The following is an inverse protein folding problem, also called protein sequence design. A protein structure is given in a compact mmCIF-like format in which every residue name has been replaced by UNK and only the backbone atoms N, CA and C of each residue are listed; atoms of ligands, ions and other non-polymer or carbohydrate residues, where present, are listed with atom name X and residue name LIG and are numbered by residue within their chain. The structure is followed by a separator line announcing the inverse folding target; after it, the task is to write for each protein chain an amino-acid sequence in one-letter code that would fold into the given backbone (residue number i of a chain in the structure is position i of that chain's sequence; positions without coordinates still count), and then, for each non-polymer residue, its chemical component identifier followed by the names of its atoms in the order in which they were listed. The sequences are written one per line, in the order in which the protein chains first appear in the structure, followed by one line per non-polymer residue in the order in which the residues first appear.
data_IF_812844050325
#
_entry.id   IF_812844050325
#
_cell.length_a   1.000
_cell.length_b   1.000
_cell.length_c   1.000
_cell.angle_alpha   90.00
_cell.angle_beta   90.00
_cell.angle_gamma   90.00
#
_symmetry.space_group_name_H-M   'P 1'
#
loop_
_entity.id
_entity.type
_entity.pdbx_description
1 polymer ?
#
# COMPACT_ATOMS: atom_id res chain seq x y z
N UNK A 1 -34.94 33.46 33.17
CA UNK A 1 -34.46 32.35 33.27
C UNK A 1 -32.69 33.15 34.17
N UNK A 2 -32.51 32.33 35.35
CA UNK A 2 -31.33 32.27 36.07
C UNK A 2 -29.73 32.69 35.08
N UNK A 3 -29.01 33.37 35.18
CA UNK A 3 -27.79 34.17 34.92
C UNK A 3 -26.77 32.64 35.10
N UNK A 4 -27.09 31.90 36.34
CA UNK A 4 -26.33 30.97 36.49
C UNK A 4 -26.93 29.77 35.62
N UNK A 5 -27.84 29.10 35.27
CA UNK A 5 -28.04 28.37 34.04
C UNK A 5 -28.02 28.80 32.89
N UNK A 6 -27.56 29.52 32.46
CA UNK A 6 -26.98 30.45 31.09
C UNK A 6 -25.68 30.25 30.90
N UNK A 7 -24.40 30.40 32.18
CA UNK A 7 -23.28 30.61 32.33
C UNK A 7 -22.96 28.46 32.34
N UNK A 8 -23.76 27.98 32.81
CA UNK A 8 -23.99 26.41 33.18
C UNK A 8 -23.63 25.74 31.49
N UNK A 9 -25.44 26.30 31.29
CA UNK A 9 -25.34 25.74 29.68
C UNK A 9 -24.15 26.20 28.94
N UNK A 10 -23.66 27.40 28.60
CA UNK A 10 -22.30 27.61 27.50
C UNK A 10 -21.65 26.82 27.76
N UNK A 11 -20.95 26.96 29.64
CA UNK A 11 -19.80 26.06 29.61
C UNK A 11 -20.12 24.27 29.17
N UNK A 12 -21.13 23.86 29.26
CA UNK A 12 -21.48 22.48 29.18
C UNK A 12 -21.38 22.21 27.47
N UNK A 13 -21.87 23.66 26.90
CA UNK A 13 -21.83 23.31 25.33
C UNK A 13 -20.02 23.87 24.95
N UNK A 14 -19.63 24.53 25.11
CA UNK A 14 -18.07 24.41 25.11
C UNK A 14 -17.18 24.05 25.47
N UNK A 15 -17.33 22.50 26.46
CA UNK A 15 -16.78 21.89 27.16
C UNK A 15 -17.37 20.47 26.15
N UNK A 16 -18.63 20.46 25.36
CA UNK A 16 -18.68 19.16 24.75
C UNK A 16 -18.08 19.68 23.34
N UNK A 17 -18.19 20.40 22.57
CA UNK A 17 -17.69 21.38 21.48
C UNK A 17 -16.34 20.97 21.24
N UNK A 18 -15.23 21.63 22.10
CA UNK A 18 -13.94 20.73 22.07
C UNK A 18 -13.82 19.46 22.62
N UNK A 19 -14.63 18.87 23.32
CA UNK A 19 -14.40 17.12 22.83
C UNK A 19 -14.38 16.44 21.85
N UNK A 20 -15.44 16.75 21.20
CA UNK A 20 -16.34 16.64 19.78
C UNK A 20 -15.10 16.98 18.83
N UNK A 21 -14.57 18.39 18.79
CA UNK A 21 -13.75 19.02 17.95
C UNK A 21 -12.30 18.02 18.09
N UNK A 22 -11.78 17.77 19.20
CA UNK A 22 -10.53 17.53 19.57
C UNK A 22 -10.89 15.83 19.02
N UNK A 23 -11.65 15.22 19.49
CA UNK A 23 -11.96 13.97 18.87
C UNK A 23 -11.31 13.94 17.94
N UNK A 24 -12.69 14.36 16.46
CA UNK A 24 -12.41 14.78 15.37
C UNK A 24 -11.25 15.09 14.31
N UNK A 25 -10.49 15.95 15.02
CA UNK A 25 -9.24 16.16 15.21
C UNK A 25 -7.79 15.32 15.11
N UNK A 26 -8.53 14.29 16.56
CA UNK A 26 -7.32 13.56 16.56
C UNK A 26 -7.54 12.23 15.40
N UNK A 27 -8.44 11.89 15.51
CA UNK A 27 -9.10 10.48 14.39
C UNK A 27 -8.67 10.83 13.15
N UNK A 28 -8.85 12.34 12.54
CA UNK A 28 -7.98 12.62 11.06
C UNK A 28 -6.50 12.45 11.57
N UNK A 29 -5.96 13.14 12.05
CA UNK A 29 -4.57 13.32 12.40
C UNK A 29 -3.87 12.17 12.49
N UNK A 30 -4.54 10.82 12.91
CA UNK A 30 -3.88 9.75 12.93
C UNK A 30 -4.02 8.97 11.37
N UNK A 31 -5.13 8.97 10.95
CA UNK A 31 -5.27 8.76 9.68
C UNK A 31 -4.33 9.05 8.54
N UNK A 32 -3.84 10.61 8.61
CA UNK A 32 -3.49 11.14 7.62
C UNK A 32 -1.83 11.07 7.93
N UNK A 33 -1.32 10.62 9.18
CA UNK A 33 -0.03 9.88 9.28
C UNK A 33 -0.03 8.48 8.96
N UNK A 34 -1.18 7.46 9.05
CA UNK A 34 -0.90 6.23 9.16
C UNK A 34 -0.87 6.45 7.22
N UNK A 35 -1.26 7.10 7.07
CA UNK A 35 -1.22 6.78 5.01
C UNK A 35 0.34 7.27 5.16
N UNK A 36 0.85 8.37 5.34
CA UNK A 36 2.44 8.44 4.91
C UNK A 36 3.51 7.78 5.44
N UNK A 37 2.76 6.68 6.39
CA UNK A 37 3.29 5.61 7.31
C UNK A 37 3.78 4.79 6.12
N UNK A 38 2.49 3.72 5.34
CA UNK A 38 2.42 2.73 4.39
C UNK A 38 2.80 3.40 3.39
N UNK A 39 2.61 4.33 3.23
CA UNK A 39 3.74 4.56 1.62
C UNK A 39 5.22 4.61 1.88
N UNK A 40 5.55 5.55 3.23
CA UNK A 40 7.18 5.01 3.10
C UNK A 40 7.47 3.65 3.23
N UNK A 41 6.95 2.78 4.06
CA UNK A 41 7.21 1.18 4.34
C UNK A 41 6.55 0.59 2.95
N UNK A 42 6.11 0.82 2.36
CA UNK A 42 6.10 0.54 0.96
C UNK A 42 7.19 1.04 -0.18
N UNK A 43 7.78 1.81 0.05
CA UNK A 43 8.73 2.33 -0.70
C UNK A 43 10.30 1.24 -0.47
N UNK A 44 10.67 1.11 0.93
CA UNK A 44 11.17 0.74 1.51
C UNK A 44 11.54 -1.20 1.17
N UNK A 45 10.08 -1.70 1.08
CA UNK A 45 9.44 -3.12 0.95
C UNK A 45 10.06 -3.37 -0.85
N UNK A 46 9.40 -2.11 -1.42
CA UNK A 46 9.53 -2.22 -2.77
C UNK A 46 11.12 -1.98 -3.51
N UNK A 47 11.64 -1.55 -2.92
CA UNK A 47 13.13 -1.17 -3.06
C UNK A 47 14.27 -2.46 -2.35
N UNK A 48 13.78 -3.01 -1.76
CA UNK A 48 14.26 -4.73 -1.03
C UNK A 48 13.72 -5.92 -2.25
N UNK A 49 12.67 -5.34 -2.48
CA UNK A 49 12.20 -6.64 -3.71
C UNK A 49 12.59 -6.59 -4.98
N UNK A 50 13.14 -4.96 -5.31
CA UNK A 50 13.45 -4.53 -6.41
C UNK A 50 14.85 -5.27 -6.44
N UNK A 51 15.65 -5.06 -5.41
CA UNK A 51 17.32 -5.59 -5.38
C UNK A 51 17.32 -7.11 -5.68
N UNK A 52 16.19 -7.72 -4.94
CA UNK A 52 16.18 -8.95 -5.28
C UNK A 52 16.11 -9.74 -6.36
N UNK A 53 14.56 -8.97 -7.10
CA UNK A 53 14.47 -9.16 -8.42
C UNK A 53 16.05 -8.62 -9.49
N UNK A 54 16.69 -7.60 -9.14
CA UNK A 54 17.42 -7.81 -9.70
C UNK A 54 18.63 -8.91 -10.04
N UNK A 55 18.93 -9.19 -8.58
CA UNK A 55 19.72 -10.85 -8.55
C UNK A 55 19.32 -11.56 -9.26
N UNK A 56 17.72 -12.00 -9.32
CA UNK A 56 17.48 -13.14 -10.08
C UNK A 56 17.42 -12.73 -11.34
N UNK A 57 17.62 -11.94 -12.21
CA UNK A 57 17.62 -11.29 -13.35
C UNK A 57 18.76 -11.68 -13.73
N UNK A 58 20.05 -11.23 -13.28
CA UNK A 58 21.50 -11.31 -12.78
C UNK A 58 21.88 -13.08 -13.69
N UNK A 59 21.08 -14.45 -12.08
CA UNK A 59 21.65 -15.03 -12.65
C UNK A 59 20.48 -16.13 -13.97
N UNK A 60 19.46 -15.27 -14.07
CA UNK A 60 18.41 -16.05 -15.61
C UNK A 60 18.53 -14.94 -16.29
N UNK A 61 18.74 -13.82 -16.35
CA UNK A 61 18.61 -13.09 -18.11
C UNK A 61 17.75 -12.87 -18.30
N UNK A 62 16.51 -13.35 -17.67
CA UNK A 62 15.13 -13.03 -18.12
C UNK A 62 14.20 -13.51 -16.92
N UNK A 63 12.75 -12.81 -17.26
CA UNK A 63 11.80 -12.91 -16.05
C UNK A 63 11.33 -14.36 -16.59
N UNK A 64 11.28 -15.48 -17.25
CA UNK A 64 11.04 -16.50 -17.13
C UNK A 64 10.65 -17.38 -16.11
N UNK A 65 9.45 -17.60 -15.89
CA UNK A 65 8.75 -18.00 -14.45
C UNK A 65 8.91 -16.80 -13.14
N UNK A 66 9.26 -15.95 -13.24
CA UNK A 66 8.78 -14.31 -11.82
C UNK A 66 7.48 -15.18 -11.60
N UNK A 67 6.24 -14.91 -13.19
CA UNK A 67 4.83 -15.06 -12.82
C UNK A 67 4.75 -16.06 -11.84
N UNK A 68 5.38 -16.89 -11.53
CA UNK A 68 4.99 -18.34 -10.96
C UNK A 68 5.19 -17.43 -9.03
N UNK A 69 6.11 -17.15 -8.83
CA UNK A 69 6.73 -16.26 -7.45
C UNK A 69 5.54 -15.33 -6.88
N UNK A 70 4.80 -14.13 -7.78
CA UNK A 70 4.08 -13.22 -7.68
C UNK A 70 2.75 -14.04 -7.57
N UNK A 71 2.21 -14.96 -8.18
CA UNK A 71 1.34 -16.19 -8.08
C UNK A 71 1.18 -16.88 -6.93
N UNK A 72 2.06 -17.35 -5.98
CA UNK A 72 2.48 -17.66 -4.99
C UNK A 72 1.93 -17.01 -3.85
N UNK A 73 0.26 -17.17 -3.26
CA UNK A 73 -0.35 -16.78 -2.47
C UNK A 73 0.31 -16.83 -1.02
N UNK A 74 1.43 -16.62 -0.14
CA UNK A 74 1.71 -17.16 0.72
C UNK A 74 0.68 -15.68 1.95
N UNK A 75 -0.57 -16.90 2.17
CA UNK A 75 -1.56 -16.29 3.05
C UNK A 75 -0.73 -17.02 4.45
N UNK A 76 -0.16 -15.58 5.02
CA UNK A 76 0.02 -15.94 6.61
C UNK A 76 -1.27 -15.72 7.46
N UNK A 77 -1.48 -17.31 7.96
CA UNK A 77 -2.46 -17.28 9.34
C UNK A 77 -1.95 -16.81 10.60
N UNK A 78 -2.13 -15.43 11.03
CA UNK A 78 -1.99 -15.10 12.39
C UNK A 78 -3.10 -15.37 13.40
N UNK A 79 -3.16 -15.89 14.03
CA UNK A 79 -4.10 -16.35 15.38
C UNK A 79 -4.07 -14.96 16.11
N UNK A 80 -4.88 -13.84 15.99
CA UNK A 80 -4.71 -13.15 17.14
C UNK A 80 -6.18 -13.12 17.47
N UNK A 81 -5.88 -12.88 18.96
CA UNK A 81 -7.22 -12.68 19.71
C UNK A 81 -8.39 -14.19 19.23
N UNK A 82 -7.66 -15.10 18.95
CA UNK A 82 -8.84 -16.06 18.62
C UNK A 82 -8.80 -15.77 16.98
N UNK A 83 -8.87 -15.04 16.47
CA UNK A 83 -9.19 -14.77 14.90
C UNK A 83 -8.16 -15.19 13.93
N UNK A 84 -8.32 -15.52 12.60
CA UNK A 84 -7.25 -16.03 12.04
C UNK A 84 -7.40 -14.71 10.70
N UNK A 85 -6.05 -14.12 10.88
CA UNK A 85 -6.15 -13.09 10.15
C UNK A 85 -5.06 -13.77 8.83
N UNK A 86 -5.33 -13.54 7.20
CA UNK A 86 -4.67 -13.31 6.54
C UNK A 86 -3.62 -12.27 6.14
N UNK A 87 -1.97 -12.40 5.61
CA UNK A 87 -1.41 -11.27 5.71
C UNK A 87 -0.92 -11.53 4.13
N UNK A 88 -1.06 -10.89 3.12
CA UNK A 88 -0.98 -11.22 1.75
C UNK A 88 0.95 -10.86 1.80
N UNK A 89 2.04 -11.45 1.52
CA UNK A 89 3.02 -11.49 1.55
C UNK A 89 3.53 -10.30 0.71
N UNK A 90 5.13 -9.62 0.11
CA UNK A 90 5.26 -8.38 0.15
C UNK A 90 4.75 -8.32 -1.38
N UNK A 91 5.38 -9.56 -1.93
CA UNK A 91 5.13 -9.55 -3.58
C UNK A 91 4.06 -9.44 -3.84
N UNK A 92 2.40 -10.05 -3.23
CA UNK A 92 1.12 -10.02 -3.66
C UNK A 92 0.76 -8.26 -4.20
N UNK A 93 1.35 -7.26 -3.28
CA UNK A 93 1.51 -5.68 -3.18
C UNK A 93 2.00 -5.02 -4.45
N UNK A 94 2.42 -5.80 -4.99
CA UNK A 94 3.50 -4.97 -6.58
C UNK A 94 2.94 -5.77 -7.59
N UNK A 95 3.39 -5.08 -9.09
CA UNK A 95 3.77 -6.01 -10.03
C UNK A 95 4.82 -5.14 -10.82
N UNK A 96 5.14 -6.00 -11.55
CA UNK A 96 6.50 -6.00 -12.44
C UNK A 96 6.36 -5.82 -14.28
N UNK A 97 7.10 -4.65 -14.64
CA UNK A 97 7.09 -4.68 -15.76
C UNK A 97 8.80 -4.74 -16.29
N UNK A 98 8.56 -5.33 -17.49
CA UNK A 98 9.88 -5.49 -18.52
C UNK A 98 10.02 -3.96 -18.71
N UNK A 99 11.17 -4.14 -19.65
CA UNK A 99 12.33 -2.94 -20.11
C UNK A 99 11.31 -2.29 -21.51
N UNK A 100 10.24 -3.47 -22.18
CA UNK A 100 9.63 -3.01 -22.56
C UNK A 100 7.94 -2.29 -22.26
N UNK A 101 7.95 -2.17 -21.17
CA UNK A 101 6.50 -1.82 -20.28
C UNK A 101 5.52 -2.45 -20.39
N UNK A 102 6.27 -4.28 -20.41
CA UNK A 102 5.01 -5.14 -19.96
C UNK A 102 4.73 -5.59 -19.16
N UNK A 103 3.27 -6.17 -18.40
CA UNK A 103 3.53 -6.80 -17.17
C UNK A 103 3.77 -7.84 -17.18
N UNK A 104 5.10 -8.36 -16.72
CA UNK A 104 5.44 -9.30 -16.61
C UNK A 104 5.29 -10.85 -15.53
N UNK A 105 4.78 -9.80 -14.28
CA UNK A 105 4.01 -10.56 -13.14
C UNK A 105 3.27 -9.83 -12.01
N UNK A 106 2.40 -10.15 -11.64
CA UNK A 106 1.39 -9.74 -10.90
C UNK A 106 0.45 -10.69 -10.30
N UNK A 107 0.10 -10.54 -9.07
CA UNK A 107 -1.11 -11.14 -8.56
C UNK A 107 -2.25 -11.26 -8.59
N UNK A 108 -2.37 -10.12 -9.17
CA UNK A 108 -3.99 -9.96 -10.51
C UNK A 108 -3.92 -10.46 -11.60
N UNK A 109 -4.25 -11.61 -12.04
CA UNK A 109 -4.63 -11.85 -13.12
C UNK A 109 -4.73 -11.16 -14.14
N UNK A 110 -5.36 -10.02 -14.07
CA UNK A 110 -6.47 -9.13 -14.90
C UNK A 110 -5.02 -8.29 -15.33
N UNK A 111 -4.01 -8.00 -14.83
CA UNK A 111 -2.89 -7.23 -15.33
C UNK A 111 -2.45 -7.58 -16.18
N UNK A 112 -2.20 -9.10 -16.30
CA UNK A 112 -0.89 -9.77 -16.96
C UNK A 112 -1.31 -9.62 -18.33
N UNK A 113 -0.08 -9.00 -19.39
CA UNK A 113 0.04 -9.16 -20.58
C UNK A 113 -0.43 -7.24 -21.12
N UNK A 114 -0.84 -6.89 -20.05
CA UNK A 114 -1.39 -4.79 -20.37
C UNK A 114 0.08 -4.41 -20.40
N UNK A 115 0.63 -3.47 -21.39
CA UNK A 115 1.49 -2.58 -21.58
C UNK A 115 1.01 -1.45 -21.35
N UNK A 116 1.98 -0.79 -20.33
CA UNK A 116 1.86 0.70 -19.68
C UNK A 116 2.21 2.02 -20.59
N UNK A 117 2.58 1.53 -21.81
CA UNK A 117 2.71 2.77 -23.06
C UNK A 117 1.49 2.90 -24.06
N UNK A 118 0.95 1.43 -23.57
CA UNK A 118 -0.74 1.96 -24.57
C UNK A 118 -1.82 1.92 -23.14
N UNK A 119 -1.69 1.83 -22.27
CA UNK A 119 -2.64 1.87 -21.15
C UNK A 119 -2.20 3.46 -20.48
N UNK A 120 -2.52 4.53 -20.46
CA UNK A 120 -2.42 5.59 -19.86
C UNK A 120 -2.72 5.81 -18.61
N UNK A 121 -3.41 4.94 -17.47
CA UNK A 121 -3.71 4.94 -16.55
C UNK A 121 -2.55 4.14 -15.51
N UNK A 122 -2.20 3.27 -16.26
CA UNK A 122 -1.28 2.54 -15.89
C UNK A 122 0.35 3.08 -16.17
N UNK A 123 0.68 4.08 -17.11
CA UNK A 123 1.45 4.79 -17.07
C UNK A 123 1.96 6.22 -16.02
N UNK A 124 1.06 6.68 -16.25
CA UNK A 124 0.91 7.97 -15.02
C UNK A 124 1.21 7.05 -14.10
N UNK A 125 0.75 5.55 -13.38
CA UNK A 125 0.82 4.67 -12.21
C UNK A 125 3.01 4.55 -12.28
N UNK A 126 3.14 4.33 -13.24
CA UNK A 126 4.90 3.32 -13.52
C UNK A 126 5.50 5.00 -13.34
N UNK A 127 5.36 6.48 -13.69
CA UNK A 127 5.62 7.40 -13.73
C UNK A 127 5.66 7.93 -11.98
N UNK A 128 4.60 7.91 -11.58
CA UNK A 128 4.99 8.24 -10.36
C UNK A 128 5.50 7.39 -9.24
N UNK A 129 5.36 6.20 -9.15
CA UNK A 129 5.45 5.45 -8.58
C UNK A 129 6.36 4.52 -8.52
N UNK A 130 6.38 4.17 -9.54
CA UNK A 130 7.54 3.19 -10.69
C UNK A 130 9.11 2.93 -9.35
N UNK A 131 9.35 1.49 -9.36
CA UNK A 131 10.53 1.21 -9.17
C UNK A 131 11.49 0.36 -9.53
N UNK A 132 12.74 1.49 -10.04
CA UNK A 132 13.74 1.07 -10.50
C UNK A 132 14.10 -0.79 -10.58
N UNK A 133 14.20 -1.60 -11.37
CA UNK A 133 15.08 -2.67 -11.06
C UNK A 133 16.30 -2.70 -11.42
N UNK A 134 17.16 -2.54 -11.42
CA UNK A 134 19.12 -2.79 -11.94
C UNK A 134 19.59 -4.39 -11.82
N UNK A 135 20.01 -4.97 -12.57
CA UNK A 135 21.04 -5.72 -12.64
C UNK A 135 22.15 -5.76 -13.57
N UNK A 136 23.30 -5.52 -12.95
CA UNK A 136 24.75 -5.24 -13.19
C UNK A 136 24.74 -3.32 -13.32
N UNK A 137 24.39 -2.63 -12.96
CA UNK A 137 24.19 -1.31 -13.20
C UNK A 137 23.03 -0.86 -14.51
N UNK A 138 22.43 -1.59 -14.98
CA UNK A 138 21.40 -1.22 -16.08
C UNK A 138 19.77 -1.77 -15.62
N UNK A 139 19.26 -0.88 -15.64
CA UNK A 139 17.43 -0.88 -15.62
C UNK A 139 17.11 -2.42 -16.28
N UNK A 140 16.59 -3.02 -15.63
CA UNK A 140 16.58 -4.41 -16.35
C UNK A 140 14.31 -4.68 -15.85
N UNK A 141 14.01 -3.85 -15.66
CA UNK A 141 11.86 -3.97 -15.34
C UNK A 141 12.25 -2.49 -14.27
N UNK A 142 10.54 -2.69 -13.85
CA UNK A 142 9.81 -1.54 -13.25
C UNK A 142 9.01 -2.35 -12.38
N UNK A 143 9.16 -2.05 -10.75
CA UNK A 143 8.28 -2.79 -9.61
C UNK A 143 7.23 -1.60 -9.55
N UNK A 144 6.43 -1.56 -9.36
CA UNK A 144 5.19 -1.18 -9.12
C UNK A 144 3.93 -1.35 -8.22
N UNK A 145 3.55 -0.21 -7.62
CA UNK A 145 3.24 -0.98 -6.14
C UNK A 145 1.68 -0.88 -7.11
N UNK A 146 0.60 -1.70 -6.48
CA UNK A 146 -0.92 -1.92 -6.08
C UNK A 146 -1.48 -1.11 -5.46
N UNK A 147 -2.86 -0.31 -5.89
CA UNK A 147 -3.20 0.87 -5.88
C UNK A 147 -3.13 0.70 -4.30
N UNK A 148 -1.86 2.53 -3.47
CA UNK A 148 -1.94 2.68 -2.36
C UNK A 148 -4.44 2.72 -1.38
N UNK A 149 -5.07 2.69 -2.50
CA UNK A 149 -5.89 2.71 -1.91
C UNK A 149 -6.56 1.44 -1.52
N UNK A 150 -5.86 0.54 -2.08
CA UNK A 150 -6.53 -1.19 -1.26
C UNK A 150 -5.89 -1.06 0.24
N UNK A 151 -6.97 -1.41 1.20
CA UNK A 151 -6.52 -1.51 2.58
C UNK A 151 -6.38 -3.23 2.51
N UNK A 152 -5.42 -3.60 3.10
CA UNK A 152 -5.32 -4.72 4.08
C UNK A 152 -6.38 -5.07 5.21
N UNK A 153 -7.04 -6.29 5.38
CA UNK A 153 -7.84 -6.58 6.07
C UNK A 153 -7.72 -5.85 7.77
N UNK A 154 -6.44 -6.02 7.83
CA UNK A 154 -6.12 -5.04 9.37
C UNK A 154 -5.99 -3.53 9.57
N UNK A 155 -5.55 -3.66 8.21
CA UNK A 155 -6.06 -1.59 8.11
C UNK A 155 -7.44 -1.31 7.81
N UNK A 156 -8.04 -2.34 6.89
CA UNK A 156 -9.86 -1.43 7.38
C UNK A 156 -9.98 -1.95 8.87
N UNK A 157 -9.79 -2.78 9.97
CA UNK A 157 -9.97 -2.90 11.08
C UNK A 157 -9.42 -1.59 11.76
N UNK A 158 -8.44 -1.52 12.07
CA UNK A 158 -7.41 -0.26 12.49
C UNK A 158 -8.47 0.60 12.59
N UNK A 159 -8.66 1.24 10.91
CA UNK A 159 -9.65 2.41 10.64
C UNK A 159 -10.72 2.58 10.95
N UNK A 160 -11.49 1.26 11.51
CA UNK A 160 -12.90 1.17 11.88
C UNK A 160 -12.64 1.59 13.02
N UNK A 161 -11.76 1.09 14.20
CA UNK A 161 -11.77 1.44 15.42
C UNK A 161 -11.14 2.64 15.67
N UNK A 162 -11.05 3.88 15.16
CA UNK A 162 -10.60 5.01 15.64
C UNK A 162 -11.34 5.65 15.68
#
# INVERSE_FOLDING_TARGET
MSFRLKLLGALALVAVLAAVGTYFLAAKALGDRFQAYRQQERQVAGQELAQLLGQFWEMRGSWAGVDRLFRARVDIFLVRQGRVVSVTGVMGRFFLLDREGNVVACSDPSLLGRCALTDPELEETVRRLGIPVYAGGRQVGTLVPLDPAVLSPLEQDFLSSV
#
